data_IF_528979553751
#
_entry.id   IF_528979553751
#
_cell.length_a   1.000
_cell.length_b   1.000
_cell.length_c   1.000
_cell.angle_alpha   90.00
_cell.angle_beta   90.00
_cell.angle_gamma   90.00
#
_symmetry.space_group_name_H-M   'P 1'
#
loop_
_entity.id
_entity.type
_entity.pdbx_description
1 polymer ?
#
# COMPACT_ATOMS: atom_id res chain seq x y z
N UNK A 1 2.52 25.18 -1.52
CA UNK A 1 1.51 24.19 -2.12
C UNK A 1 1.91 23.49 -3.32
N UNK A 2 1.97 23.71 -4.44
CA UNK A 2 3.31 22.58 -4.99
C UNK A 2 3.60 21.78 -4.67
N UNK A 3 5.14 22.36 -3.64
CA UNK A 3 5.95 21.08 -3.19
C UNK A 3 5.13 20.39 -2.18
N UNK A 4 4.07 20.89 -1.28
CA UNK A 4 3.11 20.41 -0.29
C UNK A 4 2.08 19.29 -1.10
N UNK A 5 1.85 19.32 -2.58
CA UNK A 5 0.80 18.48 -3.46
C UNK A 5 1.64 17.69 -4.20
N UNK A 6 3.16 17.79 -4.26
CA UNK A 6 3.85 17.13 -5.12
C UNK A 6 4.63 15.93 -3.33
N UNK A 7 4.16 16.19 -2.93
CA UNK A 7 5.46 15.34 -1.60
C UNK A 7 3.89 14.90 -0.97
N UNK A 8 2.46 15.09 -1.00
CA UNK A 8 1.62 14.34 -0.90
C UNK A 8 1.33 13.56 -1.95
N UNK A 9 1.54 13.31 -3.15
CA UNK A 9 1.37 12.62 -4.13
C UNK A 9 2.47 11.23 -4.03
N UNK A 10 3.90 11.68 -3.83
CA UNK A 10 4.44 10.57 -3.23
C UNK A 10 3.89 10.06 -1.78
N UNK A 11 3.62 10.53 -1.01
CA UNK A 11 2.98 9.58 0.43
C UNK A 11 1.51 8.94 -0.14
N UNK A 12 1.00 9.08 -0.69
CA UNK A 12 -0.19 8.47 -1.65
C UNK A 12 0.05 6.95 -1.74
N UNK A 13 1.40 6.79 -2.43
CA UNK A 13 2.11 5.43 -2.70
C UNK A 13 2.57 4.71 -1.79
N UNK A 14 3.18 5.28 -0.73
CA UNK A 14 4.04 4.84 0.38
C UNK A 14 2.50 4.33 1.63
N UNK A 15 1.27 5.35 1.45
CA UNK A 15 -0.09 5.08 2.11
C UNK A 15 -0.38 3.78 1.79
N UNK A 16 -0.67 3.68 0.32
CA UNK A 16 -0.93 2.94 -0.74
C UNK A 16 -0.54 0.99 -0.15
N UNK A 17 0.84 1.09 -0.16
CA UNK A 17 1.90 0.35 0.37
C UNK A 17 1.22 -0.17 1.88
N UNK A 18 1.85 0.58 2.58
CA UNK A 18 1.13 0.33 4.48
C UNK A 18 -0.09 -0.13 4.38
N UNK A 19 -1.20 0.60 3.57
CA UNK A 19 -2.67 -0.34 3.74
C UNK A 19 -2.62 -1.45 3.35
N UNK A 20 -2.19 -1.95 2.51
CA UNK A 20 -2.18 -2.91 1.23
C UNK A 20 -1.32 -4.50 2.12
N UNK A 21 -0.49 -3.77 3.25
CA UNK A 21 0.60 -4.43 4.08
C UNK A 21 -0.20 -4.63 5.33
N UNK A 22 -1.11 -3.89 5.71
CA UNK A 22 -1.90 -3.81 6.62
C UNK A 22 -3.38 -4.80 6.95
N UNK A 23 -3.65 -5.05 5.40
CA UNK A 23 -4.79 -5.95 5.04
C UNK A 23 -4.26 -7.12 5.07
N UNK A 24 -2.08 -7.49 4.45
CA UNK A 24 -1.93 -9.02 4.60
C UNK A 24 -1.88 -8.93 6.25
N UNK A 25 -1.48 -7.95 6.89
CA UNK A 25 -1.45 -8.42 7.93
C UNK A 25 -2.77 -9.11 8.89
N UNK A 26 -3.94 -8.63 9.05
CA UNK A 26 -5.36 -8.85 9.15
C UNK A 26 -5.42 -10.19 8.31
N UNK A 27 -5.36 -10.34 7.27
CA UNK A 27 -5.98 -11.56 6.82
C UNK A 27 -5.07 -13.04 6.88
N UNK A 28 -3.67 -12.75 7.97
CA UNK A 28 -3.12 -13.69 8.50
C UNK A 28 -2.75 -14.14 9.62
N UNK A 29 -4.09 -13.46 10.60
CA UNK A 29 -4.74 -12.94 11.45
C UNK A 29 -3.86 -12.40 12.84
N UNK A 30 -2.79 -11.74 12.26
CA UNK A 30 -1.83 -11.02 13.08
C UNK A 30 -2.87 -9.56 13.73
N UNK A 31 -3.92 -9.52 13.30
CA UNK A 31 -4.79 -8.19 13.99
C UNK A 31 -5.98 -8.79 15.21
N UNK A 32 -5.40 -9.80 14.92
CA UNK A 32 -6.53 -10.74 16.23
C UNK A 32 -6.39 -9.70 17.43
N UNK A 33 -5.64 -9.21 18.36
CA UNK A 33 -5.89 -8.17 19.64
C UNK A 33 -6.82 -7.10 19.33
N UNK A 34 -6.90 -6.55 17.85
CA UNK A 34 -7.95 -5.49 17.46
C UNK A 34 -9.10 -5.69 17.18
N UNK A 35 -9.31 -6.99 16.50
CA UNK A 35 -10.55 -7.43 16.25
C UNK A 35 -11.10 -8.12 17.08
N UNK A 36 -10.84 -8.82 18.42
CA UNK A 36 -11.26 -8.43 19.67
C UNK A 36 -11.95 -7.22 20.63
N UNK A 37 -10.83 -6.69 20.55
CA UNK A 37 -11.23 -5.13 21.64
C UNK A 37 -10.22 -4.17 20.31
N UNK A 38 -11.00 -3.33 19.63
CA UNK A 38 -10.77 -2.30 18.70
C UNK A 38 -10.17 -0.80 19.80
N UNK A 39 -10.79 -1.04 21.01
CA UNK A 39 -10.72 0.21 21.76
C UNK A 39 -9.29 0.52 22.32
N UNK A 40 -9.05 -0.49 23.00
CA UNK A 40 -7.60 -1.49 23.60
C UNK A 40 -6.53 -1.77 22.79
N UNK A 41 -7.41 -3.11 21.58
CA UNK A 41 -6.25 -3.30 20.75
C UNK A 41 -4.84 -3.09 20.21
N UNK A 42 -4.03 -3.47 20.54
CA UNK A 42 -2.78 -3.19 19.89
C UNK A 42 -2.35 -3.66 18.82
N UNK A 43 -2.63 -2.68 17.30
CA UNK A 43 -1.98 -3.90 16.45
C UNK A 43 -0.08 -3.61 16.09
N UNK A 44 0.25 -4.54 15.80
CA UNK A 44 2.01 -4.40 15.52
C UNK A 44 1.82 -4.69 14.60
N UNK A 45 2.42 -3.66 13.39
CA UNK A 45 2.38 -3.47 11.92
C UNK A 45 3.23 -4.20 11.76
N UNK A 46 4.00 -5.27 11.89
CA UNK A 46 4.86 -5.77 11.27
C UNK A 46 5.25 -5.84 10.22
N UNK A 47 4.28 -6.48 9.05
CA UNK A 47 3.76 -6.69 7.90
C UNK A 47 3.68 -5.63 6.93
N UNK A 48 3.21 -4.60 7.53
CA UNK A 48 2.78 -3.53 6.72
C UNK A 48 4.61 -2.13 6.97
N UNK A 49 4.80 -2.29 8.25
CA UNK A 49 6.42 -2.09 7.87
C UNK A 49 7.62 -2.83 7.05
N UNK A 50 7.53 -3.98 7.26
CA UNK A 50 8.27 -4.52 6.30
C UNK A 50 8.04 -4.25 4.58
N UNK A 51 6.76 -3.79 4.61
CA UNK A 51 6.68 -4.00 3.08
C UNK A 51 7.22 -2.45 2.99
N UNK A 52 6.91 -1.45 3.75
CA UNK A 52 7.67 0.29 3.70
C UNK A 52 9.26 0.42 4.03
N UNK A 53 9.84 -1.11 4.65
CA UNK A 53 11.36 -0.61 4.29
C UNK A 53 11.49 -0.85 3.31
N UNK A 54 11.26 -2.48 2.39
CA UNK A 54 11.56 -2.57 1.10
C UNK A 54 11.25 -1.70 0.59
N UNK A 55 10.03 -0.98 0.51
CA UNK A 55 9.76 0.38 -0.58
C UNK A 55 10.11 1.53 -0.65
N UNK A 56 11.02 1.95 0.95
CA UNK A 56 12.02 2.72 0.73
C UNK A 56 13.52 2.37 0.49
N UNK A 57 13.93 1.31 0.53
CA UNK A 57 15.22 0.68 -0.08
C UNK A 57 14.92 1.00 -1.85
N UNK A 58 13.74 0.51 -2.57
CA UNK A 58 13.40 0.18 -3.82
C UNK A 58 13.73 1.72 -4.46
N UNK A 59 12.53 2.24 -3.23
CA UNK A 59 12.61 4.06 -3.90
C UNK A 59 14.01 4.72 -4.19
N UNK A 60 14.66 4.28 -3.17
CA UNK A 60 16.62 4.64 -3.45
C UNK A 60 17.29 3.87 -3.59
N UNK A 61 17.08 2.80 -4.25
CA UNK A 61 17.70 2.51 -5.23
C UNK A 61 17.15 2.29 -6.86
N UNK A 62 16.24 2.87 -6.92
CA UNK A 62 15.51 3.29 -8.39
C UNK A 62 15.73 5.05 -8.71
N UNK A 63 16.97 5.41 -7.63
CA UNK A 63 16.66 6.68 -7.78
C UNK A 63 15.21 7.96 -7.96
N UNK A 64 14.45 7.34 -7.03
CA UNK A 64 13.12 8.05 -6.95
C UNK A 64 13.32 9.33 -6.31
N UNK A 65 14.03 9.29 -5.37
CA UNK A 65 14.30 10.97 -4.51
C UNK A 65 14.58 11.93 -5.33
N UNK A 66 15.90 11.66 -6.67
CA UNK A 66 16.74 12.56 -7.29
C UNK A 66 15.38 12.77 -8.19
N UNK A 67 14.40 11.82 -8.86
CA UNK A 67 13.29 12.60 -9.92
C UNK A 67 12.84 12.79 -9.01
N UNK A 68 11.97 13.23 -7.93
CA UNK A 68 11.31 13.62 -7.15
C UNK A 68 12.12 15.44 -7.05
N UNK A 69 13.39 15.29 -6.92
CA UNK A 69 13.90 16.83 -7.15
C UNK A 69 14.03 17.36 -8.04
N UNK A 70 14.01 16.37 -9.34
CA UNK A 70 14.33 16.84 -10.60
C UNK A 70 12.75 17.79 -10.90
N UNK A 71 11.89 17.11 -10.97
CA UNK A 71 10.14 17.21 -10.75
C UNK A 71 10.30 18.38 -10.60
N UNK A 72 10.46 18.58 -9.03
CA UNK A 72 10.54 19.88 -8.46
C UNK A 72 10.89 20.80 -8.62
N UNK A 73 12.28 21.18 -9.68
CA UNK A 73 13.29 22.24 -9.82
C UNK A 73 12.29 22.92 -11.18
N UNK A 74 12.17 21.41 -12.07
CA UNK A 74 11.33 21.40 -13.44
C UNK A 74 10.06 23.07 -12.98
N UNK A 75 9.40 22.30 -11.58
CA UNK A 75 8.21 23.04 -11.96
C UNK A 75 8.03 24.33 -11.55
N UNK A 76 9.45 24.86 -10.92
CA UNK A 76 9.58 26.09 -11.16
C UNK A 76 9.83 27.20 -12.14
N UNK A 77 9.61 26.35 -13.52
CA UNK A 77 10.01 26.77 -14.54
C UNK A 77 8.16 26.68 -15.33
N UNK A 78 7.57 25.76 -15.18
CA UNK A 78 6.62 25.34 -15.63
C UNK A 78 5.60 26.37 -15.43
N UNK A 79 5.57 25.93 -13.34
CA UNK A 79 4.95 26.89 -12.86
C UNK A 79 5.29 28.54 -12.33
N UNK A 80 5.89 29.57 -13.42
CA UNK A 80 6.56 30.58 -12.54
C UNK A 80 5.99 31.10 -11.43
N UNK A 81 6.40 31.94 -10.57
CA UNK A 81 6.48 32.04 -9.60
C UNK A 81 5.48 33.48 -9.60
N UNK A 82 4.13 33.32 -9.34
CA UNK A 82 3.21 34.11 -9.76
C UNK A 82 2.14 34.26 -8.33
N UNK A 83 1.17 35.61 -8.51
CA UNK A 83 0.20 35.77 -7.66
C UNK A 83 -1.02 34.71 -8.00
N UNK A 84 -1.41 34.02 -8.78
CA UNK A 84 -2.07 33.01 -8.85
C UNK A 84 -1.54 31.15 -8.61
N UNK A 85 -1.88 31.00 -7.80
CA UNK A 85 -1.13 30.06 -7.30
C UNK A 85 -2.13 28.68 -8.17
N UNK A 86 -2.18 27.21 -7.19
CA UNK A 86 -2.57 25.97 -8.14
C UNK A 86 -3.83 26.76 -8.64
N UNK A 87 -4.57 26.03 -9.16
CA UNK A 87 -6.19 26.17 -9.59
C UNK A 87 -6.76 25.62 -8.82
N UNK A 88 -7.71 25.43 -8.60
CA UNK A 88 -9.12 24.78 -7.69
C UNK A 88 -8.99 23.42 -8.36
N UNK A 89 -9.34 23.39 -9.35
CA UNK A 89 -9.28 21.91 -10.66
C UNK A 89 -8.02 21.36 -10.21
N UNK A 90 -6.64 21.85 -10.20
CA UNK A 90 -5.81 21.11 -9.83
C UNK A 90 -5.83 20.35 -8.22
N UNK A 91 -6.10 21.05 -7.56
CA UNK A 91 -6.83 20.83 -6.17
C UNK A 91 -7.49 19.22 -5.99
N UNK A 92 -8.58 19.60 -6.56
CA UNK A 92 -9.76 18.69 -7.07
C UNK A 92 -8.95 17.25 -7.62
N UNK A 93 -8.23 17.51 -8.55
CA UNK A 93 -7.72 16.55 -9.34
C UNK A 93 -7.06 15.25 -8.46
N UNK A 94 -5.92 16.25 -7.60
CA UNK A 94 -5.14 15.79 -6.26
C UNK A 94 -5.97 15.19 -5.33
N UNK A 95 -7.16 15.35 -5.12
CA UNK A 95 -8.13 14.68 -3.50
C UNK A 95 -8.66 13.33 -4.39
N UNK A 96 -9.28 13.36 -6.01
CA UNK A 96 -9.93 12.38 -6.28
C UNK A 96 -8.63 11.44 -6.47
N UNK A 97 -7.07 11.65 -6.87
CA UNK A 97 -6.22 10.93 -6.36
C UNK A 97 -5.80 9.79 -5.42
N UNK A 98 -6.69 10.54 -4.46
CA UNK A 98 -6.19 9.88 -2.70
C UNK A 98 -7.08 8.70 -3.48
N UNK A 99 -8.04 8.44 -3.82
CA UNK A 99 -9.17 7.38 -4.61
C UNK A 99 -8.00 6.05 -4.68
N UNK A 100 -6.89 6.49 -5.47
CA UNK A 100 -6.02 5.14 -5.94
C UNK A 100 -4.65 4.72 -4.56
N UNK A 101 -5.18 5.23 -3.50
CA UNK A 101 -4.81 4.91 -2.23
C UNK A 101 -5.17 3.33 -2.41
N UNK A 102 -6.24 3.59 -2.06
CA UNK A 102 -7.30 1.63 -1.96
C UNK A 102 -7.37 0.84 -3.41
N UNK A 103 -7.15 1.31 -4.78
CA UNK A 103 -6.53 0.23 -5.72
C UNK A 103 -5.44 -0.01 -5.42
N UNK A 104 -4.63 0.90 -5.13
CA UNK A 104 -2.82 0.14 -4.85
C UNK A 104 -2.69 -0.73 -4.14
N UNK A 105 -3.66 -0.39 -2.97
CA UNK A 105 -3.78 -1.45 -1.55
C UNK A 105 -4.23 -2.65 -2.15
N UNK A 106 -5.09 -3.11 -2.41
CA UNK A 106 -6.22 -4.02 -3.25
C UNK A 106 -5.29 -4.88 -4.12
N UNK A 107 -4.45 -4.20 -5.27
CA UNK A 107 -3.78 -4.96 -6.31
C UNK A 107 -2.37 -5.73 -5.37
N UNK A 108 -1.56 -4.57 -4.48
CA UNK A 108 -0.25 -5.32 -4.05
C UNK A 108 -0.81 -6.62 -2.75
N UNK A 109 -2.02 -6.31 -1.88
CA UNK A 109 -2.33 -7.29 -1.13
C UNK A 109 -2.74 -8.87 -1.85
N UNK A 110 -3.63 -8.60 -2.71
CA UNK A 110 -4.49 -9.65 -3.60
C UNK A 110 -3.16 -10.94 -3.97
N UNK A 111 -2.26 -11.34 -4.15
CA UNK A 111 -2.01 -12.45 -4.08
C UNK A 111 -1.82 -12.91 -3.09
N UNK A 112 -1.37 -12.20 -1.87
CA UNK A 112 -1.66 -12.97 -0.77
C UNK A 112 -2.99 -13.65 -0.20
N UNK A 113 -4.27 -12.19 -0.21
CA UNK A 113 -5.67 -12.36 0.56
C UNK A 113 -5.80 -13.50 -0.26
N UNK A 114 -5.70 -13.26 -1.50
CA UNK A 114 -7.10 -14.41 -2.62
C UNK A 114 -6.03 -15.96 -1.68
N UNK A 115 -4.80 -16.08 -2.00
CA UNK A 115 -4.20 -17.25 -1.50
C UNK A 115 -4.49 -18.18 -0.02
N UNK A 116 -4.70 -16.84 0.72
CA UNK A 116 -5.35 -16.97 2.36
C UNK A 116 -6.75 -17.49 2.40
N UNK A 117 -7.19 -16.93 1.66
CA UNK A 117 -9.10 -16.97 1.27
C UNK A 117 -9.22 -18.15 1.03
N UNK A 118 -8.21 -19.18 0.04
CA UNK A 118 -8.50 -20.39 -0.50
C UNK A 118 -7.88 -21.40 0.87
N UNK A 119 -6.89 -21.22 1.30
CA UNK A 119 -6.42 -21.49 2.82
C UNK A 119 -7.34 -21.60 4.05
N UNK A 120 -8.25 -20.54 4.29
CA UNK A 120 -9.49 -20.40 5.24
C UNK A 120 -10.47 -21.43 4.41
N UNK A 121 -10.95 -21.15 2.98
CA UNK A 121 -12.02 -22.01 2.67
C UNK A 121 -11.69 -23.49 3.17
N UNK A 122 -10.35 -24.16 2.84
CA UNK A 122 -10.29 -25.16 2.81
C UNK A 122 -10.22 -26.08 4.15
N UNK A 123 -9.59 -25.02 5.27
CA UNK A 123 -9.70 -24.94 6.58
C UNK A 123 -10.72 -24.99 6.90
N UNK A 124 -12.33 -24.69 6.48
CA UNK A 124 -13.41 -24.43 7.26
C UNK A 124 -14.55 -25.54 6.41
N UNK A 125 -13.87 -26.32 5.74
CA UNK A 125 -14.27 -28.03 5.04
C UNK A 125 -13.51 -28.89 6.11
N UNK A 126 -12.19 -28.68 6.46
CA UNK A 126 -11.95 -29.52 7.12
C UNK A 126 -12.32 -29.75 8.75
N UNK A 127 -12.62 -28.70 8.97
CA UNK A 127 -13.69 -28.36 10.64
C UNK A 127 -14.80 -28.93 10.51
N UNK A 128 -15.58 -28.95 9.34
CA UNK A 128 -16.84 -29.70 9.30
C UNK A 128 -16.45 -31.26 9.46
N UNK A 129 -15.28 -31.50 8.43
CA UNK A 129 -14.97 -33.42 8.69
C UNK A 129 -14.59 -33.75 9.93
N UNK A 130 -13.49 -32.52 10.65
CA UNK A 130 -13.37 -33.53 12.01
C UNK A 130 -13.35 -32.10 13.05
N UNK A 131 -14.52 -32.19 13.74
CA UNK A 131 -15.01 -30.69 14.80
C UNK A 131 -14.70 -30.29 15.96
N UNK A 132 -13.24 -31.75 15.96
CA UNK A 132 -12.37 -31.61 17.50
C UNK A 132 -11.13 -30.70 16.50
N UNK A 133 -10.97 -30.24 15.62
CA UNK A 133 -9.88 -29.47 15.25
C UNK A 133 -9.85 -27.79 16.07
N UNK A 134 -9.39 -27.36 16.90
CA UNK A 134 -9.77 -25.97 17.32
C UNK A 134 -9.21 -25.13 16.30
N UNK A 135 -10.22 -23.70 15.39
CA UNK A 135 -9.90 -22.65 14.65
C UNK A 135 -8.82 -22.19 15.17
N UNK A 136 -8.39 -21.96 16.51
CA UNK A 136 -7.17 -21.33 17.13
C UNK A 136 -6.59 -21.99 17.24
N UNK A 137 -6.23 -23.21 17.97
CA UNK A 137 -5.12 -24.04 18.37
C UNK A 137 -4.36 -24.36 17.02
N UNK A 138 -5.17 -24.62 15.50
CA UNK A 138 -4.89 -25.14 14.54
C UNK A 138 -4.85 -24.37 13.40
N UNK A 139 -6.13 -23.28 13.29
CA UNK A 139 -6.14 -22.51 12.21
C UNK A 139 -5.31 -21.10 12.14
N UNK A 140 -4.80 -20.66 13.45
CA UNK A 140 -3.75 -19.45 13.47
C UNK A 140 -2.55 -19.65 13.01
N UNK A 141 -1.80 -20.82 13.44
CA UNK A 141 -0.69 -21.31 13.27
C UNK A 141 -0.68 -21.54 11.38
N UNK A 142 -1.55 -22.46 11.11
CA UNK A 142 -1.52 -22.44 9.57
C UNK A 142 -1.87 -21.28 8.95
N UNK A 143 -2.60 -20.48 9.15
CA UNK A 143 -2.94 -19.30 8.24
C UNK A 143 -1.16 -18.35 8.11
N UNK A 144 -0.89 -18.07 9.14
CA UNK A 144 0.22 -17.78 9.55
C UNK A 144 1.79 -18.19 8.84
N UNK A 145 1.47 -19.46 8.96
CA UNK A 145 2.77 -20.04 7.81
C UNK A 145 2.70 -19.90 6.65
N UNK A 146 1.20 -20.04 5.93
CA UNK A 146 1.13 -20.02 4.54
C UNK A 146 0.89 -18.08 3.91
N UNK A 147 0.88 -17.52 5.14
CA UNK A 147 0.73 -16.06 5.14
C UNK A 147 2.32 -16.15 4.60
N UNK A 148 3.39 -16.07 5.45
CA UNK A 148 4.51 -15.63 5.18
C UNK A 148 5.05 -16.23 4.23
N UNK A 149 4.58 -17.88 3.86
CA UNK A 149 4.61 -18.53 1.97
C UNK A 149 4.32 -17.70 1.45
N UNK A 150 3.17 -17.34 1.12
CA UNK A 150 2.96 -16.44 0.14
C UNK A 150 3.29 -15.20 -0.30
N UNK A 151 3.43 -14.69 1.37
CA UNK A 151 4.06 -12.75 1.01
C UNK A 151 5.84 -13.30 0.54
N UNK A 152 6.46 -14.07 0.97
CA UNK A 152 7.81 -14.67 0.08
C UNK A 152 7.63 -14.64 -1.13
N UNK A 153 6.91 -15.55 -2.00
CA UNK A 153 6.54 -16.17 -3.34
C UNK A 153 5.99 -14.47 -4.11
N UNK A 154 5.25 -14.48 -3.25
CA UNK A 154 4.58 -12.75 -4.31
C UNK A 154 5.74 -11.29 -4.04
N UNK A 155 6.92 -11.63 -3.36
CA UNK A 155 8.00 -10.02 -3.06
C UNK A 155 8.80 -9.80 -4.26
N UNK A 156 8.94 -10.78 -5.58
CA UNK A 156 9.37 -10.40 -6.55
C UNK A 156 8.31 -10.01 -7.66
N UNK A 157 6.91 -9.78 -7.49
CA UNK A 157 5.87 -9.13 -8.37
C UNK A 157 5.51 -7.96 -7.70
N UNK A 158 6.17 -7.50 -6.41
CA UNK A 158 6.22 -6.21 -5.76
C UNK A 158 6.90 -5.23 -6.52
N UNK A 159 7.83 -5.04 -7.04
CA UNK A 159 8.85 -4.56 -7.70
C UNK A 159 7.99 -3.74 -8.74
N UNK A 160 7.64 -4.52 -9.59
CA UNK A 160 6.86 -4.51 -10.90
C UNK A 160 5.51 -3.22 -10.56
N UNK A 161 4.88 -3.65 -9.52
CA UNK A 161 3.70 -3.26 -9.07
C UNK A 161 4.69 -1.65 -8.38
N UNK A 162 5.27 -1.81 -7.56
CA UNK A 162 5.77 -0.41 -7.11
C UNK A 162 5.99 0.26 -8.16
N UNK A 163 7.00 0.43 -8.95
CA UNK A 163 7.41 1.20 -10.08
C UNK A 163 6.33 1.66 -11.05
N UNK A 164 5.13 0.82 -11.18
CA UNK A 164 4.08 1.16 -11.94
C UNK A 164 2.90 2.47 -10.90
N UNK A 165 3.33 1.83 -9.74
CA UNK A 165 2.34 3.20 -8.91
C UNK A 165 3.52 3.90 -8.47
N UNK A 166 4.65 4.48 -8.51
CA UNK A 166 5.43 5.54 -8.97
C UNK A 166 5.40 6.33 -10.08
N UNK A 167 5.09 5.66 -11.29
CA UNK A 167 4.94 6.03 -12.86
C UNK A 167 3.82 6.87 -12.86
N UNK A 168 2.56 6.49 -12.24
CA UNK A 168 1.20 6.60 -12.09
C UNK A 168 1.05 8.11 -11.34
N UNK A 169 1.67 8.14 -10.43
CA UNK A 169 2.22 8.85 -9.38
C UNK A 169 2.79 10.14 -9.91
N UNK A 170 3.94 9.98 -10.61
CA UNK A 170 4.54 11.11 -11.38
C UNK A 170 3.70 12.13 -12.33
N UNK A 171 3.03 11.04 -13.50
CA UNK A 171 2.26 11.16 -13.95
C UNK A 171 1.34 12.07 -13.25
N UNK A 172 0.75 11.74 -12.35
CA UNK A 172 -0.50 12.77 -11.68
C UNK A 172 0.29 13.61 -11.22
N UNK A 173 1.04 13.99 -10.84
CA UNK A 173 1.86 15.66 -10.90
C UNK A 173 2.43 16.04 -11.68
N UNK A 174 2.51 15.26 -12.66
CA UNK A 174 2.76 16.62 -14.42
C UNK A 174 1.68 17.14 -14.89
N UNK A 175 0.17 16.19 -13.99
CA UNK A 175 -1.04 17.09 -14.86
C UNK A 175 -1.20 17.62 -14.14
N UNK A 176 -1.40 17.63 -12.44
CA UNK A 176 -1.62 19.28 -11.61
C UNK A 176 -0.83 20.57 -12.16
N UNK A 177 1.11 20.16 -12.88
CA UNK A 177 1.87 21.43 -13.39
C UNK A 177 0.85 21.61 -14.75
N UNK A 178 0.42 21.05 -15.82
CA UNK A 178 0.12 21.57 -16.44
C UNK A 178 -1.30 22.01 -16.88
N UNK A 179 -2.28 22.04 -15.49
CA UNK A 179 -3.52 22.22 -15.35
C UNK A 179 -3.73 23.24 -14.89
N UNK A 180 -3.37 24.53 -15.82
CA UNK A 180 -3.53 26.01 -15.63
C UNK A 180 -4.95 26.00 -16.59
#
# INVERSE_FOLDING_TARGET
MIGLAMGFAVKLIFSAIETGGHIMAQTMGLGFAQMNDPANGVTVPVVSQFYIIIATLLFLALNGHLVVIDVLAESFQMLPISMQGVSNDGLWVLILWSSWIFTGAVIISLPVVVALLLVNIAFGIMMRAAPQLNVFAVGFPLTLTFGFIFMLVSLPIFLPQFSSLIEHALMAVGNLVSAR
#
